data_IF_587778066552
#
_entry.id   IF_587778066552
#
_cell.length_a   1.000
_cell.length_b   1.000
_cell.length_c   1.000
_cell.angle_alpha   90.00
_cell.angle_beta   90.00
_cell.angle_gamma   90.00
#
_symmetry.space_group_name_H-M   'P 1'
#
loop_
_entity.id
_entity.type
_entity.pdbx_description
1 polymer ?
#
# COMPACT_ATOMS: atom_id res chain seq x y z
N UNK A 1 14.42 -14.00 -8.57
CA UNK A 1 13.91 -14.20 -7.56
C UNK A 1 13.02 -13.68 -7.39
N UNK A 2 11.70 -13.90 -7.03
CA UNK A 2 10.92 -13.41 -7.09
C UNK A 2 10.88 -12.96 -5.20
N UNK A 3 10.71 -11.61 -5.09
CA UNK A 3 10.83 -11.73 -3.46
C UNK A 3 9.12 -11.12 -3.08
N UNK A 4 8.27 -11.20 -4.01
CA UNK A 4 6.98 -11.51 -3.75
C UNK A 4 6.24 -12.79 -3.09
N UNK A 5 6.20 -13.08 -1.98
CA UNK A 5 4.91 -13.49 -1.56
C UNK A 5 3.50 -13.21 -1.11
N UNK A 6 3.16 -14.04 -2.49
CA UNK A 6 1.49 -14.01 -1.75
C UNK A 6 1.14 -14.22 -0.20
N UNK A 7 -0.10 -13.67 0.13
CA UNK A 7 -0.46 -13.96 1.43
C UNK A 7 -0.71 -15.24 1.74
N UNK A 8 -0.36 -16.22 2.39
CA UNK A 8 -0.78 -17.85 2.48
C UNK A 8 -1.88 -17.99 3.06
N UNK A 9 -2.64 -16.54 3.84
CA UNK A 9 -4.01 -17.02 4.40
C UNK A 9 -4.62 -15.65 4.75
N UNK A 10 -5.83 -16.08 5.04
CA UNK A 10 -6.98 -15.04 5.43
C UNK A 10 -6.57 -14.08 6.28
N UNK A 11 -5.62 -14.04 6.88
CA UNK A 11 -5.15 -12.77 7.67
C UNK A 11 -5.21 -11.37 7.44
N UNK A 12 -5.56 -11.48 5.64
CA UNK A 12 -5.36 -10.10 5.26
C UNK A 12 -6.37 -9.02 5.37
N UNK A 13 -7.66 -9.53 5.77
CA UNK A 13 -8.86 -8.77 5.69
C UNK A 13 -8.68 -7.44 6.72
N UNK A 14 -7.88 -8.09 8.04
CA UNK A 14 -7.57 -6.63 8.77
C UNK A 14 -7.15 -5.60 8.23
N UNK A 15 -7.00 -6.04 7.23
CA UNK A 15 -5.93 -4.82 6.40
C UNK A 15 -6.22 -4.22 5.20
N UNK A 16 -7.88 -4.77 5.01
CA UNK A 16 -8.73 -4.88 3.42
C UNK A 16 -9.01 -3.92 3.61
N UNK A 17 -8.21 -2.64 3.40
CA UNK A 17 -9.26 -1.14 2.88
C UNK A 17 -9.63 -0.83 1.43
N UNK A 18 -10.76 -0.71 1.15
CA UNK A 18 -11.40 -0.93 -0.01
C UNK A 18 -10.94 -1.87 -0.83
N UNK A 19 -11.08 -3.23 -0.90
CA UNK A 19 -10.86 -4.24 -1.61
C UNK A 19 -9.36 -4.52 -1.84
N UNK A 20 -8.40 -3.57 -1.59
CA UNK A 20 -7.14 -3.44 -2.27
C UNK A 20 -6.23 -4.73 -1.14
N UNK A 21 -5.24 -5.54 -1.59
CA UNK A 21 -5.11 -6.83 -1.27
C UNK A 21 -3.66 -6.52 -0.74
N UNK A 22 -3.26 -6.67 0.34
CA UNK A 22 -1.63 -6.61 0.83
C UNK A 22 -0.82 -7.73 -0.01
N UNK A 23 0.72 -7.38 0.02
CA UNK A 23 1.64 -7.84 -0.40
C UNK A 23 2.48 -8.19 0.68
N UNK A 24 2.90 -9.31 0.76
CA UNK A 24 4.39 -9.68 1.78
C UNK A 24 5.62 -9.34 1.11
N UNK A 25 6.60 -8.37 1.10
CA UNK A 25 7.74 -8.07 0.48
C UNK A 25 8.58 -8.44 1.21
N UNK A 26 9.67 -9.79 0.45
CA UNK A 26 10.90 -9.50 1.18
C UNK A 26 12.05 -9.04 1.29
N UNK A 27 12.56 -8.54 1.84
CA UNK A 27 13.54 -7.26 1.89
C UNK A 27 15.06 -8.43 0.80
N UNK A 28 15.74 -7.49 0.35
CA UNK A 28 16.73 -8.42 -0.53
C UNK A 28 18.12 -7.66 0.85
N UNK A 29 18.07 -6.66 1.62
CA UNK A 29 18.95 -6.36 2.03
C UNK A 29 19.10 -7.42 3.84
N UNK A 30 18.05 -7.92 4.42
CA UNK A 30 17.60 -8.46 5.55
C UNK A 30 16.52 -9.37 5.40
N UNK A 31 16.03 -10.36 6.46
CA UNK A 31 15.80 -11.59 6.50
C UNK A 31 14.32 -10.50 7.10
N UNK A 32 13.97 -9.31 6.98
CA UNK A 32 12.50 -8.70 7.48
C UNK A 32 11.52 -8.93 5.93
N UNK A 33 10.56 -8.44 6.62
CA UNK A 33 9.27 -8.92 5.89
C UNK A 33 8.39 -7.39 5.75
N UNK A 34 7.73 -7.23 5.07
CA UNK A 34 7.08 -6.08 4.61
C UNK A 34 6.02 -6.18 4.42
N UNK A 35 4.99 -5.97 4.91
CA UNK A 35 3.06 -5.85 4.19
C UNK A 35 2.94 -4.45 3.39
N UNK A 36 3.03 -5.11 2.13
CA UNK A 36 2.64 -3.42 1.40
C UNK A 36 1.62 -3.65 0.77
N UNK A 37 1.17 -2.43 -0.13
CA UNK A 37 0.15 -2.24 -0.75
C UNK A 37 0.51 -1.88 -2.55
N UNK A 38 0.24 -2.47 -3.93
CA UNK A 38 1.07 -1.89 -5.01
C UNK A 38 0.20 -0.54 -5.15
N UNK A 39 0.53 0.17 -5.63
CA UNK A 39 0.01 1.52 -6.33
C UNK A 39 -0.71 1.25 -7.34
N UNK A 40 -0.48 0.16 -8.44
CA UNK A 40 -0.68 -0.59 -9.33
C UNK A 40 -2.60 -0.83 -8.75
N UNK A 41 -2.86 -1.32 -7.55
CA UNK A 41 -4.03 -1.75 -7.12
C UNK A 41 -4.97 -0.84 -6.92
N UNK A 42 -3.99 0.51 -6.43
CA UNK A 42 -4.37 1.61 -5.86
C UNK A 42 -5.05 2.77 -6.76
N UNK A 43 -4.11 2.55 -8.22
CA UNK A 43 -4.84 3.27 -9.03
C UNK A 43 -6.15 2.99 -9.95
N UNK A 44 -6.71 1.51 -9.47
CA UNK A 44 -8.36 1.07 -9.54
C UNK A 44 -9.03 1.86 -8.78
N UNK A 45 -8.93 1.84 -7.79
CA UNK A 45 -10.01 3.25 -7.02
C UNK A 45 -10.18 4.52 -7.09
N UNK A 46 -11.45 4.81 -7.13
CA UNK A 46 -12.02 5.87 -7.72
C UNK A 46 -11.60 7.45 -6.91
N UNK A 47 -10.73 7.32 -5.96
CA UNK A 47 -10.19 8.34 -4.94
C UNK A 47 -8.57 8.24 -5.58
N UNK A 48 -8.20 7.61 -6.28
CA UNK A 48 -6.76 7.29 -6.47
C UNK A 48 -6.10 8.51 -6.39
N UNK A 49 -6.44 9.47 -6.89
CA UNK A 49 -5.59 10.88 -7.33
C UNK A 49 -5.70 11.91 -6.13
N UNK A 50 -6.17 12.11 -5.36
CA UNK A 50 -6.80 12.34 -3.89
C UNK A 50 -6.05 11.57 -2.57
N UNK A 51 -5.96 9.95 -2.97
CA UNK A 51 -4.79 9.24 -2.17
C UNK A 51 -3.42 9.92 -2.33
N UNK A 52 -3.57 9.99 -3.71
CA UNK A 52 -1.88 10.09 -4.58
C UNK A 52 -1.29 11.55 -4.07
N UNK A 53 -2.25 12.70 -3.84
CA UNK A 53 -1.78 13.96 -3.22
C UNK A 53 -1.65 13.79 -1.79
N UNK A 54 -2.26 12.81 -1.02
CA UNK A 54 -1.83 12.80 0.41
C UNK A 54 -0.98 11.72 0.50
N UNK A 55 -0.18 11.17 -0.20
CA UNK A 55 1.02 10.37 -0.49
C UNK A 55 2.33 10.96 -0.77
N UNK A 56 1.55 12.39 -1.10
CA UNK A 56 3.47 13.20 -1.75
C UNK A 56 4.56 13.28 -0.77
N UNK A 57 5.42 12.92 -1.01
CA UNK A 57 6.73 12.97 0.23
C UNK A 57 7.03 11.71 1.37
N UNK A 58 6.08 10.74 1.10
CA UNK A 58 5.47 9.70 2.06
C UNK A 58 7.01 9.11 1.29
N UNK A 59 7.75 7.99 2.46
CA UNK A 59 8.72 7.01 1.68
C UNK A 59 7.75 5.78 1.18
N UNK A 60 8.17 5.32 -0.17
CA UNK A 60 7.06 4.29 -0.79
C UNK A 60 8.83 3.29 -1.71
N UNK A 61 8.59 1.97 -1.49
CA UNK A 61 9.88 1.20 -1.83
C UNK A 61 9.37 1.08 -3.58
N UNK A 62 10.72 1.20 -4.28
CA UNK A 62 9.73 0.94 -5.76
C UNK A 62 9.02 -0.54 -6.10
N UNK A 63 8.27 -0.59 -6.90
CA UNK A 63 7.41 -2.30 -7.66
C UNK A 63 8.86 -2.60 -8.49
N UNK A 64 9.40 -3.47 -8.28
CA UNK A 64 10.06 -4.55 -9.44
C UNK A 64 9.33 -5.16 -10.45
N UNK A 65 8.17 -5.10 -10.10
CA UNK A 65 7.29 -6.23 -11.08
C UNK A 65 6.42 -5.11 -11.84
N UNK A 66 6.28 -3.71 -11.75
CA UNK A 66 5.70 -2.81 -12.39
C UNK A 66 6.70 -1.68 -12.72
N UNK A 67 7.67 -1.43 -13.41
CA UNK A 67 8.30 -0.24 -13.03
C UNK A 67 7.83 1.09 -13.60
N UNK A 68 8.56 2.35 -12.67
CA UNK A 68 7.22 3.46 -12.63
C UNK A 68 6.34 3.56 -11.24
N UNK A 69 5.92 1.84 -10.67
CA UNK A 69 4.91 2.27 -9.34
C UNK A 69 5.97 1.72 -8.46
N UNK A 70 5.29 2.17 -6.91
CA UNK A 70 5.38 2.04 -5.98
C UNK A 70 4.89 1.09 -5.30
N UNK A 71 5.77 0.63 -3.82
CA UNK A 71 5.20 -0.33 -2.88
C UNK A 71 4.54 0.79 -2.12
N UNK A 72 3.87 0.52 -1.34
CA UNK A 72 3.15 1.71 -0.29
C UNK A 72 3.39 0.46 1.02
N UNK A 73 3.37 1.22 2.16
CA UNK A 73 3.54 0.44 3.56
C UNK A 73 1.86 -0.14 3.94
N UNK A 74 1.69 -0.93 4.63
CA UNK A 74 0.55 -0.91 4.62
C UNK A 74 -0.54 -0.16 6.03
N UNK A 75 0.72 0.00 6.61
CA UNK A 75 0.48 0.83 7.86
C UNK A 75 0.38 2.33 7.05
N UNK A 76 1.24 3.25 6.05
CA UNK A 76 0.71 4.39 5.67
C UNK A 76 -0.81 4.34 4.99
N UNK A 77 -0.99 2.97 4.25
CA UNK A 77 -2.54 3.28 3.16
C UNK A 77 -3.40 3.01 4.47
N UNK A 78 -3.31 2.33 5.83
CA UNK A 78 -3.79 2.27 6.65
C UNK A 78 -4.51 3.43 7.64
N UNK A 79 -3.34 4.32 8.13
CA UNK A 79 -3.81 5.75 8.62
C UNK A 79 -4.52 6.82 7.55
N UNK A 80 -4.06 6.83 6.26
CA UNK A 80 -4.79 7.21 4.97
C UNK A 80 -6.17 7.09 5.35
N UNK A 81 -6.61 5.59 5.02
CA UNK A 81 -7.91 5.12 4.93
C UNK A 81 -8.65 5.56 6.30
N UNK A 82 -8.06 5.07 7.47
CA UNK A 82 -8.95 5.22 9.08
C UNK A 82 -9.18 6.81 8.86
N UNK A 83 -8.55 7.85 8.68
CA UNK A 83 -8.72 9.72 8.44
C UNK A 83 -9.55 9.60 7.31
N UNK A 84 -10.05 9.33 5.86
CA UNK A 84 -9.97 9.18 5.03
C UNK A 84 -11.87 9.12 4.99
N UNK A 85 -12.21 8.01 5.90
CA UNK A 85 -13.52 7.44 6.40
C UNK A 85 -14.50 7.94 7.32
N UNK A 86 -12.92 8.81 7.93
CA UNK A 86 -13.80 8.96 9.11
C UNK A 86 -14.40 10.90 8.78
N UNK A 87 -13.30 11.37 7.83
CA UNK A 87 -13.33 12.59 7.66
C UNK A 87 -14.12 13.47 6.45
N UNK A 88 -13.64 12.64 5.58
CA UNK A 88 -13.37 12.89 4.04
C UNK A 88 -12.26 13.49 3.66
N UNK A 89 -11.36 13.61 4.54
CA UNK A 89 -9.79 14.53 4.31
C UNK A 89 -8.54 13.70 4.36
N UNK A 90 -7.53 14.39 3.92
CA UNK A 90 -6.23 13.29 3.94
C UNK A 90 -5.49 14.23 4.57
N UNK A 91 -3.75 13.97 5.07
CA UNK A 91 -2.97 15.07 5.84
C UNK A 91 -2.89 16.57 5.48
N UNK A 92 -3.20 16.59 4.17
CA UNK A 92 -3.23 17.92 3.95
C UNK A 92 -4.26 19.08 4.11
N UNK A 93 -5.47 18.38 4.40
CA UNK A 93 -6.98 18.77 3.60
C UNK A 93 -7.60 18.77 5.06
#
# INVERSE_FOLDING_TARGET
>A
MNNYLEPLNDEWDQFAYFGIKPVRYKSTDSDQFYWLVREIDLETLPFYDFWKESAYGSACMPDEQNPGKSLVYVHDWEAFCKLFIKTGKHRFN
#
